data_IF_799675253092
#
_entry.id   IF_799675253092
#
_cell.length_a   1.000
_cell.length_b   1.000
_cell.length_c   1.000
_cell.angle_alpha   90.00
_cell.angle_beta   90.00
_cell.angle_gamma   90.00
#
_symmetry.space_group_name_H-M   'P 1'
#
loop_
_entity.id
_entity.type
_entity.pdbx_description
1 polymer ?
#
# COMPACT_ATOMS: atom_id res chain seq x y z
N UNK A 1 -7.01 6.06 -2.42
CA UNK A 1 -7.04 6.22 -3.77
C UNK A 1 -5.84 7.37 -3.67
N UNK A 2 -5.11 6.41 -4.71
CA UNK A 2 -4.07 7.10 -5.95
C UNK A 2 -4.40 7.46 -6.96
N UNK A 3 -4.26 8.38 -7.38
CA UNK A 3 -4.18 9.39 -8.73
C UNK A 3 -3.17 9.40 -9.38
N UNK A 4 -3.08 8.96 -10.96
CA UNK A 4 -1.96 8.62 -11.46
C UNK A 4 -1.27 9.93 -11.58
N UNK A 5 0.19 10.30 -11.78
CA UNK A 5 0.64 11.63 -11.76
C UNK A 5 0.92 12.51 -13.29
N UNK A 6 0.33 11.54 -14.57
CA UNK A 6 -0.36 12.11 -15.53
C UNK A 6 -1.17 12.76 -15.83
N UNK A 7 -2.30 12.25 -15.15
CA UNK A 7 -3.65 13.09 -15.11
C UNK A 7 -3.71 14.15 -13.89
N UNK A 8 -3.28 14.02 -12.65
CA UNK A 8 -3.32 15.14 -12.09
C UNK A 8 -2.51 16.38 -12.69
N UNK A 9 -1.21 16.01 -13.40
CA UNK A 9 -0.08 17.32 -13.71
C UNK A 9 -1.21 17.89 -15.16
N UNK A 10 -1.56 16.68 -16.09
CA UNK A 10 -1.61 17.49 -17.30
C UNK A 10 -3.03 17.47 -17.87
N UNK A 11 -3.98 16.16 -17.17
CA UNK A 11 -5.25 16.24 -17.65
C UNK A 11 -6.21 15.63 -16.38
N UNK A 12 -5.93 17.16 -15.88
CA UNK A 12 -7.29 17.05 -14.88
C UNK A 12 -8.88 16.98 -15.17
N UNK A 13 -10.03 16.52 -14.48
CA UNK A 13 -10.82 15.80 -14.85
C UNK A 13 -12.24 15.97 -13.55
N UNK A 14 -11.72 15.71 -12.27
CA UNK A 14 -12.18 15.98 -11.22
C UNK A 14 -11.73 16.68 -10.17
N UNK A 15 -12.63 17.85 -9.90
CA UNK A 15 -12.25 18.58 -8.39
C UNK A 15 -11.11 17.81 -7.57
N UNK A 16 -10.67 16.78 -7.80
CA UNK A 16 -10.15 16.37 -6.96
C UNK A 16 -8.61 16.06 -7.19
N UNK A 17 -8.80 16.41 -8.58
CA UNK A 17 -7.39 16.21 -8.93
C UNK A 17 -6.52 17.63 -9.31
N UNK A 18 -7.61 18.72 -8.79
CA UNK A 18 -7.11 19.99 -8.66
C UNK A 18 -6.16 19.71 -7.66
N UNK A 19 -7.20 19.68 -6.35
CA UNK A 19 -6.58 19.83 -4.87
C UNK A 19 -5.37 18.80 -4.78
N UNK A 20 -5.44 17.24 -5.23
CA UNK A 20 -4.09 16.42 -5.57
C UNK A 20 -2.80 17.38 -5.96
N UNK A 21 -3.26 17.82 -6.91
CA UNK A 21 -2.02 18.46 -8.09
C UNK A 21 -1.27 19.96 -6.54
N UNK A 22 -1.95 20.13 -6.00
CA UNK A 22 -1.97 21.25 -5.50
C UNK A 22 -1.20 20.78 -4.19
N UNK A 23 -1.39 20.09 -3.77
CA UNK A 23 -0.46 19.12 -2.26
C UNK A 23 0.94 18.44 -2.98
N UNK A 24 0.35 17.85 -4.11
CA UNK A 24 1.81 16.57 -4.32
C UNK A 24 2.81 17.20 -5.62
N UNK A 25 2.27 18.84 -5.64
CA UNK A 25 3.78 19.18 -7.19
C UNK A 25 3.55 20.79 -6.68
N UNK A 26 2.28 21.35 -6.59
CA UNK A 26 2.57 22.97 -6.46
C UNK A 26 3.43 23.39 -4.78
N UNK A 27 2.92 22.42 -4.07
CA UNK A 27 3.40 23.14 -2.52
C UNK A 27 4.99 22.97 -2.50
N UNK A 28 5.42 21.67 -2.91
CA UNK A 28 6.35 21.82 -3.40
C UNK A 28 7.74 22.43 -4.03
N UNK A 29 6.43 22.93 -5.12
CA UNK A 29 7.03 24.15 -5.75
C UNK A 29 7.15 25.50 -5.64
N UNK A 30 6.00 25.60 -4.82
CA UNK A 30 5.96 27.42 -4.53
C UNK A 30 6.68 27.92 -3.05
N UNK A 31 6.62 26.60 -1.90
CA UNK A 31 7.28 26.65 -0.63
C UNK A 31 6.33 27.64 0.08
N UNK A 32 4.60 27.89 -0.05
CA UNK A 32 4.41 28.98 0.33
C UNK A 32 4.31 29.75 1.64
N UNK A 33 4.99 28.61 2.96
CA UNK A 33 5.00 29.56 4.18
C UNK A 33 6.65 28.62 4.81
N UNK A 34 7.44 28.69 3.88
CA UNK A 34 9.03 28.55 4.00
C UNK A 34 9.80 27.35 3.49
N UNK A 35 10.86 27.42 3.21
CA UNK A 35 11.47 26.36 2.99
C UNK A 35 11.26 24.98 4.61
N UNK A 36 10.97 23.74 3.84
CA UNK A 36 11.13 22.60 4.63
C UNK A 36 10.10 22.58 5.80
N UNK A 37 9.11 23.49 5.28
CA UNK A 37 7.42 23.37 5.99
C UNK A 37 6.78 22.06 4.63
N UNK A 38 6.36 21.48 5.47
CA UNK A 38 5.37 20.31 5.29
C UNK A 38 3.80 20.73 5.27
N UNK A 39 2.79 19.99 3.64
CA UNK A 39 1.60 20.56 3.97
C UNK A 39 0.79 19.79 5.58
N UNK A 40 0.54 21.00 6.40
CA UNK A 40 -0.29 20.05 7.61
C UNK A 40 -1.77 20.21 6.76
N UNK A 41 -2.71 19.21 7.29
CA UNK A 41 -3.97 19.56 6.28
C UNK A 41 -4.43 20.04 8.18
N UNK A 42 -4.54 19.90 9.25
CA UNK A 42 -4.96 20.55 10.16
C UNK A 42 -5.12 22.11 10.34
N UNK A 43 -4.14 22.88 9.80
CA UNK A 43 -3.34 24.33 9.83
C UNK A 43 -4.99 24.68 8.91
N UNK A 44 -5.65 25.67 9.11
CA UNK A 44 -6.17 26.62 8.45
C UNK A 44 -5.70 27.39 7.60
N UNK A 45 -4.55 27.92 7.66
CA UNK A 45 -4.00 28.53 6.42
C UNK A 45 -3.50 27.85 5.61
N UNK A 46 -2.62 26.33 5.52
CA UNK A 46 -1.96 25.66 4.50
C UNK A 46 -3.45 24.92 3.74
N UNK A 47 -4.92 25.13 4.53
CA UNK A 47 -5.81 24.24 3.76
C UNK A 47 -6.42 25.42 2.79
N UNK A 48 -6.65 27.12 3.42
CA UNK A 48 -7.01 27.70 2.79
C UNK A 48 -6.21 28.47 1.19
N UNK A 49 -5.03 28.16 1.49
CA UNK A 49 -4.06 28.35 0.44
C UNK A 49 -3.77 27.62 -0.54
N UNK A 50 -4.35 26.06 -0.51
CA UNK A 50 -3.84 24.92 -1.24
C UNK A 50 -5.65 25.04 -2.13
N UNK A 51 -6.61 25.49 -1.08
CA UNK A 51 -8.30 25.45 -1.70
C UNK A 51 -8.17 26.62 -2.66
N UNK A 52 -7.47 27.98 -2.63
CA UNK A 52 -7.42 29.09 -3.27
C UNK A 52 -6.64 28.42 -4.68
N UNK A 53 -5.64 27.95 -4.42
CA UNK A 53 -4.59 27.14 -5.49
C UNK A 53 -5.42 25.79 -6.51
N UNK A 54 -6.38 25.50 -5.72
CA UNK A 54 -6.83 24.36 -6.53
C UNK A 54 -8.65 25.06 -7.19
N UNK A 55 -8.92 25.89 -6.98
CA UNK A 55 -9.60 26.52 -7.43
C UNK A 55 -8.97 27.56 -8.89
N UNK A 56 -8.50 28.17 -8.62
CA UNK A 56 -7.31 28.55 -9.55
C UNK A 56 -7.42 27.64 -10.94
N UNK A 57 -6.46 26.55 -10.41
CA UNK A 57 -6.23 25.50 -11.40
C UNK A 57 -7.95 24.73 -12.11
N UNK A 58 -8.68 24.97 -11.45
CA UNK A 58 -10.00 24.20 -11.43
C UNK A 58 -10.33 25.37 -12.55
N UNK A 59 -10.36 26.87 -12.22
CA UNK A 59 -10.91 27.37 -13.23
C UNK A 59 -9.91 27.49 -14.51
N UNK A 60 -8.84 27.29 -14.63
CA UNK A 60 -8.19 27.20 -15.84
C UNK A 60 -8.49 25.95 -17.27
N UNK A 61 -9.12 24.82 -15.95
CA UNK A 61 -9.75 23.82 -16.75
C UNK A 61 -10.85 23.56 -17.03
N UNK A 62 -11.66 24.46 -16.79
CA UNK A 62 -13.40 24.62 -16.50
C UNK A 62 -13.72 23.51 -15.97
N UNK A 63 -12.95 23.30 -14.30
CA UNK A 63 -13.58 22.04 -13.59
C UNK A 63 -14.64 23.04 -12.31
N UNK A 64 -15.74 22.41 -12.68
CA UNK A 64 -16.96 22.64 -11.25
C UNK A 64 -16.75 22.06 -10.07
N UNK A 65 -16.77 22.67 -8.92
CA UNK A 65 -17.02 21.55 -7.73
C UNK A 65 -15.90 21.75 -6.58
N UNK A 66 -14.64 22.55 -6.97
CA UNK A 66 -14.10 22.43 -5.85
C UNK A 66 -14.40 23.43 -4.86
N UNK A 67 -14.59 23.05 -3.67
CA UNK A 67 -14.75 23.55 -2.41
C UNK A 67 -13.16 23.59 -0.82
N UNK A 68 -14.15 24.26 -0.08
CA UNK A 68 -13.32 23.69 0.99
C UNK A 68 -13.29 22.68 1.83
N UNK A 69 -14.36 22.14 1.61
CA UNK A 69 -14.89 20.60 2.60
C UNK A 69 -14.26 19.67 1.69
N UNK A 70 -14.28 19.87 0.82
CA UNK A 70 -13.92 19.19 -0.59
C UNK A 70 -12.42 18.37 -0.49
N UNK A 71 -11.65 20.02 -0.39
CA UNK A 71 -10.31 20.36 0.11
C UNK A 71 -10.00 19.74 0.96
N UNK A 72 -10.71 19.93 2.10
CA UNK A 72 -10.28 19.14 3.48
C UNK A 72 -10.30 17.40 3.47
N UNK A 73 -11.15 17.10 2.54
CA UNK A 73 -11.24 15.57 2.60
C UNK A 73 -10.06 14.89 1.59
N UNK A 74 -10.19 15.87 0.61
CA UNK A 74 -9.05 15.60 -0.24
C UNK A 74 -7.56 15.30 0.87
N UNK A 75 -7.10 16.26 1.36
CA UNK A 75 -6.13 16.70 2.08
C UNK A 75 -5.93 15.40 3.19
N UNK A 76 -6.97 15.25 3.93
CA UNK A 76 -6.93 14.17 5.24
C UNK A 76 -7.43 12.62 4.89
N UNK A 77 -7.98 12.77 3.56
CA UNK A 77 -8.32 11.41 2.96
C UNK A 77 -9.63 11.29 3.96
N UNK A 78 -10.31 12.05 4.63
CA UNK A 78 -11.00 12.06 5.19
C UNK A 78 -12.75 10.24 4.79
N UNK A 79 -12.21 9.59 6.10
CA UNK A 79 -13.81 8.41 5.95
C UNK A 79 -14.15 9.04 6.44
N UNK A 80 -16.20 9.17 6.42
CA UNK A 80 -16.82 9.98 6.71
C UNK A 80 -17.45 8.64 7.76
N UNK A 81 -17.73 9.09 8.58
CA UNK A 81 -18.47 8.43 10.22
C UNK A 81 -20.07 8.60 11.09
N UNK A 82 -20.43 7.66 11.23
CA UNK A 82 -21.53 7.84 12.36
C UNK A 82 -21.17 7.38 13.57
N UNK A 83 -21.85 7.57 14.60
CA UNK A 83 -21.80 7.35 15.78
C UNK A 83 -22.79 5.59 15.64
N UNK A 84 -23.87 5.85 14.92
CA UNK A 84 -24.54 4.39 14.80
C UNK A 84 -24.16 3.09 13.98
N UNK A 85 -23.21 3.27 13.00
CA UNK A 85 -22.24 2.58 12.56
C UNK A 85 -21.38 1.51 13.35
N UNK A 86 -20.38 3.00 14.14
CA UNK A 86 -19.58 2.54 15.33
C UNK A 86 -19.92 1.66 16.57
N UNK A 87 -21.41 2.55 16.77
CA UNK A 87 -22.07 1.36 17.88
C UNK A 87 -22.67 -0.10 17.28
N UNK A 88 -23.38 -0.55 16.73
CA UNK A 88 -23.34 -1.71 15.75
C UNK A 88 -22.10 -2.83 15.41
N UNK A 89 -21.05 -1.93 15.00
CA UNK A 89 -19.69 -2.87 15.17
C UNK A 89 -18.89 -3.12 16.21
N UNK A 90 -18.87 -2.23 17.21
CA UNK A 90 -18.18 -2.50 18.55
C UNK A 90 -19.63 -3.83 19.36
N UNK A 91 -20.79 -3.56 19.14
CA UNK A 91 -21.79 -4.06 19.76
C UNK A 91 -21.46 -5.56 19.53
N UNK A 92 -21.11 -6.06 18.19
CA UNK A 92 -20.26 -7.41 17.73
C UNK A 92 -19.85 -7.81 18.39
N UNK A 93 -18.55 -7.26 18.05
CA UNK A 93 -17.38 -7.42 18.61
C UNK A 93 -17.38 -7.57 20.06
N UNK A 94 -17.91 -6.91 20.64
CA UNK A 94 -18.02 -7.09 22.33
C UNK A 94 -18.64 -8.98 22.29
N UNK A 95 -19.77 -8.50 21.87
CA UNK A 95 -20.72 -9.77 21.85
C UNK A 95 -19.63 -10.72 21.55
N UNK A 96 -18.54 -10.88 20.25
CA UNK A 96 -18.03 -12.15 20.18
C UNK A 96 -16.72 -12.05 21.10
N UNK A 97 -16.85 -11.09 21.95
CA UNK A 97 -15.43 -11.53 23.04
C UNK A 97 -16.17 -11.88 23.88
N UNK A 98 -17.52 -11.59 24.53
CA UNK A 98 -18.42 -12.88 25.44
C UNK A 98 -18.48 -13.55 25.02
N UNK A 99 -18.88 -14.34 23.93
CA UNK A 99 -18.67 -15.54 23.94
C UNK A 99 -17.55 -17.11 23.82
N UNK A 100 -16.83 -16.12 24.01
CA UNK A 100 -15.12 -16.59 23.67
C UNK A 100 -15.08 -17.18 24.87
N UNK A 101 -14.96 -15.80 25.66
CA UNK A 101 -14.67 -15.57 27.14
C UNK A 101 -15.29 -16.20 28.49
N UNK A 102 -16.42 -16.62 27.89
CA UNK A 102 -17.69 -17.14 28.91
C UNK A 102 -17.92 -18.62 28.24
N UNK A 103 -17.40 -19.00 27.29
CA UNK A 103 -18.22 -20.08 26.20
C UNK A 103 -19.74 -20.35 26.88
N UNK A 104 -20.60 -19.17 26.79
CA UNK A 104 -21.52 -19.01 26.57
C UNK A 104 -22.83 -19.41 25.52
N UNK A 105 -21.67 -19.17 24.56
CA UNK A 105 -22.45 -19.81 22.78
C UNK A 105 -21.38 -20.01 21.82
N UNK A 106 -21.72 -20.70 21.21
CA UNK A 106 -21.03 -20.84 19.72
C UNK A 106 -20.49 -19.33 19.29
N UNK A 107 -19.02 -19.16 18.94
CA UNK A 107 -18.60 -17.68 18.38
C UNK A 107 -19.17 -17.49 16.52
N UNK A 108 -18.94 -16.56 16.45
CA UNK A 108 -19.36 -16.75 14.63
C UNK A 108 -17.99 -16.95 14.51
N UNK A 109 -18.13 -17.10 12.59
CA UNK A 109 -17.14 -17.94 12.23
C UNK A 109 -15.88 -17.27 11.78
N UNK A 110 -15.89 -16.02 11.16
CA UNK A 110 -14.42 -15.07 10.86
C UNK A 110 -15.15 -13.52 10.41
N UNK A 111 -16.47 -13.61 9.58
CA UNK A 111 -16.29 -12.29 9.21
C UNK A 111 -17.70 -12.11 8.83
N UNK A 112 -17.93 -10.65 9.59
CA UNK A 112 -19.58 -9.95 9.29
C UNK A 112 -19.32 -8.52 8.46
N UNK A 113 -20.10 -8.67 7.52
CA UNK A 113 -20.21 -7.33 6.75
C UNK A 113 -21.77 -6.83 7.23
N UNK A 114 -21.87 -5.49 7.32
CA UNK A 114 -23.03 -4.39 8.19
C UNK A 114 -23.02 -3.32 6.82
N UNK A 115 -24.20 -3.46 6.36
CA UNK A 115 -24.28 -2.72 5.14
C UNK A 115 -26.31 -1.96 6.32
N UNK A 116 -25.97 -0.19 5.77
CA UNK A 116 -27.04 0.79 6.02
C UNK A 116 -27.60 1.43 4.97
N UNK A 117 -27.58 1.08 3.72
CA UNK A 117 -27.28 2.06 2.68
C UNK A 117 -28.98 2.17 2.63
N UNK A 118 -29.27 0.81 2.08
CA UNK A 118 -30.77 0.56 1.63
C UNK A 118 -31.19 -0.21 2.63
N UNK A 119 -31.76 -0.52 3.97
CA UNK A 119 -32.06 -1.10 4.76
C UNK A 119 -30.99 -1.68 5.51
N UNK A 120 -31.36 -2.07 6.64
CA UNK A 120 -30.26 -3.00 7.30
C UNK A 120 -30.16 -4.70 7.28
N UNK A 121 -28.82 -4.31 6.48
CA UNK A 121 -28.14 -6.11 6.39
C UNK A 121 -27.09 -6.42 6.61
N UNK A 122 -27.32 -7.62 7.56
CA UNK A 122 -26.05 -7.79 7.85
C UNK A 122 -25.71 -9.06 7.41
N UNK A 123 -24.28 -9.65 6.71
CA UNK A 123 -23.99 -11.04 6.07
C UNK A 123 -22.94 -11.80 6.60
N UNK A 124 -22.95 -12.69 7.00
CA UNK A 124 -22.06 -13.63 7.60
C UNK A 124 -21.18 -14.54 6.69
N UNK A 125 -20.49 -14.33 7.04
CA UNK A 125 -19.65 -15.25 5.15
C UNK A 125 -18.86 -15.73 6.26
N UNK A 126 -18.17 -16.98 5.44
CA UNK A 126 -17.34 -17.76 6.00
C UNK A 126 -16.04 -17.23 5.38
N UNK A 127 -15.07 -16.76 5.38
CA UNK A 127 -13.86 -16.75 4.58
C UNK A 127 -12.63 -17.80 4.91
N UNK A 128 -12.33 -18.39 3.71
CA UNK A 128 -11.36 -19.63 3.58
C UNK A 128 -9.88 -19.03 4.17
N UNK A 129 -9.57 -19.94 4.68
CA UNK A 129 -8.05 -20.08 4.97
C UNK A 129 -7.14 -19.63 3.74
N UNK A 130 -5.91 -18.80 3.28
CA UNK A 130 -5.06 -18.97 2.00
C UNK A 130 -4.12 -19.62 2.80
N UNK A 131 -3.61 -20.95 2.19
CA UNK A 131 -3.12 -21.87 3.26
C UNK A 131 -1.23 -21.27 2.86
N UNK A 132 -1.38 -21.03 1.74
CA UNK A 132 -0.08 -19.86 0.88
C UNK A 132 -0.21 -18.50 1.80
N UNK A 133 -0.86 -18.02 2.64
CA UNK A 133 -0.26 -16.75 3.41
C UNK A 133 1.31 -16.64 4.33
N UNK A 134 1.44 -15.33 3.28
CA UNK A 134 2.78 -15.71 4.23
C UNK A 134 2.89 -15.01 5.85
N UNK A 135 1.49 -14.50 6.27
CA UNK A 135 1.39 -14.41 7.73
C UNK A 135 1.18 -15.62 8.61
N UNK A 136 -0.08 -15.95 8.04
CA UNK A 136 -0.52 -17.10 8.82
C UNK A 136 -0.33 -18.46 8.32
N UNK A 137 -0.12 -18.73 7.33
CA UNK A 137 -0.05 -20.03 6.25
C UNK A 137 1.05 -20.63 7.25
N UNK A 138 0.91 -22.29 7.10
CA UNK A 138 1.64 -23.29 7.53
C UNK A 138 3.26 -23.49 7.02
N UNK A 139 3.61 -22.90 6.04
CA UNK A 139 4.66 -23.10 5.44
C UNK A 139 5.43 -21.92 5.80
N UNK A 140 6.30 -22.01 6.22
CA UNK A 140 7.52 -20.78 6.64
C UNK A 140 8.30 -20.55 5.35
N UNK A 141 8.16 -21.48 3.96
CA UNK A 141 8.63 -20.97 3.03
C UNK A 141 7.94 -21.21 1.60
N UNK A 142 7.67 -19.89 1.29
CA UNK A 142 6.61 -19.99 -0.09
C UNK A 142 7.50 -20.36 -1.19
N UNK A 143 6.90 -21.01 -2.57
CA UNK A 143 7.56 -21.22 -3.67
C UNK A 143 7.32 -20.25 -4.45
N UNK A 144 8.40 -19.32 -4.85
CA UNK A 144 8.11 -18.10 -5.97
C UNK A 144 8.58 -18.89 -7.13
N UNK A 145 7.72 -18.50 -8.41
CA UNK A 145 8.36 -18.68 -9.75
C UNK A 145 8.68 -17.44 -9.83
N UNK A 146 9.88 -17.69 -10.72
CA UNK A 146 10.51 -16.47 -11.68
C UNK A 146 11.42 -17.05 -12.68
N UNK A 147 11.11 -16.09 -13.77
CA UNK A 147 11.43 -15.72 -15.62
C UNK A 147 12.66 -15.97 -15.48
N UNK A 148 13.25 -16.85 -16.58
CA UNK A 148 14.78 -17.33 -16.61
C UNK A 148 15.95 -15.75 -16.54
N UNK A 149 15.27 -15.11 -17.18
CA UNK A 149 15.85 -13.65 -17.84
C UNK A 149 15.85 -12.61 -16.33
N UNK A 150 14.91 -12.18 -15.39
CA UNK A 150 14.27 -11.75 -14.44
C UNK A 150 15.67 -11.23 -14.12
N UNK A 151 15.45 -9.88 -13.93
CA UNK A 151 16.22 -8.64 -13.04
C UNK A 151 15.89 -8.54 -11.49
N UNK A 152 16.88 -8.08 -10.81
CA UNK A 152 16.39 -7.82 -9.27
C UNK A 152 15.53 -6.65 -9.23
N UNK A 153 15.79 -6.02 -10.06
CA UNK A 153 14.57 -4.88 -10.15
C UNK A 153 13.07 -4.87 -10.83
N UNK A 154 13.18 -5.49 -11.98
CA UNK A 154 11.65 -6.47 -11.43
C UNK A 154 11.35 -7.34 -10.85
N UNK A 155 12.09 -8.02 -9.99
CA UNK A 155 11.69 -8.71 -8.88
C UNK A 155 11.52 -7.88 -7.85
N UNK A 156 11.84 -6.81 -7.15
CA UNK A 156 11.41 -6.34 -6.43
C UNK A 156 10.33 -5.46 -6.44
N UNK A 157 9.93 -4.95 -7.83
CA UNK A 157 8.66 -4.23 -8.01
C UNK A 157 7.53 -5.14 -8.48
N UNK A 158 7.76 -6.64 -8.24
CA UNK A 158 6.21 -7.68 -8.35
C UNK A 158 6.42 -7.95 -7.26
N UNK A 159 7.09 -7.40 -5.95
CA UNK A 159 6.99 -7.89 -4.56
C UNK A 159 6.52 -6.85 -4.18
N UNK A 160 6.55 -5.69 -4.59
CA UNK A 160 5.91 -4.53 -4.02
C UNK A 160 4.47 -4.53 -4.57
N UNK A 161 4.49 -5.33 -5.45
CA UNK A 161 3.06 -5.17 -6.36
C UNK A 161 2.05 -5.95 -5.22
N UNK A 162 2.49 -7.15 -4.75
CA UNK A 162 1.92 -8.52 -4.75
C UNK A 162 1.56 -8.63 -3.46
N UNK A 163 2.55 -7.68 -2.56
CA UNK A 163 2.98 -7.81 -1.10
C UNK A 163 2.71 -6.43 -0.07
N UNK A 164 2.13 -5.66 -1.51
CA UNK A 164 2.24 -3.91 -0.72
C UNK A 164 3.23 -3.52 0.24
N UNK A 165 4.32 -4.18 0.07
CA UNK A 165 5.67 -3.75 0.48
C UNK A 165 6.35 -2.52 0.28
N UNK A 166 6.71 -1.65 0.92
CA UNK A 166 6.86 -0.19 1.34
C UNK A 166 8.64 -0.02 0.76
N UNK A 167 9.47 -0.69 1.63
CA UNK A 167 10.82 -0.96 1.22
C UNK A 167 11.72 -2.21 1.51
N UNK A 168 11.02 -3.10 0.16
CA UNK A 168 11.82 -4.33 0.94
C UNK A 168 13.10 -4.48 0.93
N UNK A 169 13.56 -5.44 1.70
CA UNK A 169 14.93 -5.89 1.70
C UNK A 169 14.96 -7.34 1.15
N UNK A 170 16.22 -7.59 0.67
CA UNK A 170 16.45 -9.03 0.08
C UNK A 170 17.50 -9.75 -0.09
N UNK A 171 17.30 -10.92 1.00
CA UNK A 171 18.87 -11.67 1.12
C UNK A 171 18.92 -12.44 0.82
N UNK A 172 20.03 -13.43 0.18
CA UNK A 172 20.34 -14.73 0.55
C UNK A 172 20.99 -15.03 1.80
N UNK A 173 21.28 -16.48 1.95
CA UNK A 173 22.02 -17.19 3.14
C UNK A 173 23.43 -16.06 3.39
N UNK A 174 24.58 -16.11 2.47
CA UNK A 174 25.18 -15.30 2.41
C UNK A 174 25.65 -13.92 1.78
N UNK A 175 24.58 -13.19 1.07
CA UNK A 175 24.78 -11.92 1.12
C UNK A 175 23.34 -11.03 1.09
N UNK A 176 23.26 -9.73 0.78
CA UNK A 176 22.33 -9.16 0.55
C UNK A 176 22.65 -8.48 -0.90
N UNK A 177 21.08 -8.89 -1.65
CA UNK A 177 21.18 -8.29 -3.07
C UNK A 177 20.80 -7.47 -2.88
N UNK A 178 19.76 -6.55 -2.00
CA UNK A 178 18.95 -5.81 -2.22
C UNK A 178 18.73 -4.91 -0.78
N UNK A 179 19.68 -3.66 -0.23
CA UNK A 179 18.72 -2.83 0.92
C UNK A 179 19.22 -1.53 0.56
N UNK A 180 17.99 -0.84 0.90
CA UNK A 180 18.54 0.78 1.23
C UNK A 180 18.43 1.58 2.69
N UNK A 181 19.16 1.52 2.96
CA UNK A 181 19.06 2.24 4.62
C UNK A 181 20.18 3.27 4.50
N UNK A 182 19.43 4.15 4.97
CA UNK A 182 19.83 5.73 4.99
C UNK A 182 21.42 5.82 5.96
N UNK A 183 21.30 4.43 6.75
CA UNK A 183 22.52 4.58 7.85
C UNK A 183 23.77 3.97 7.68
N UNK A 184 24.08 3.38 6.14
CA UNK A 184 24.59 2.53 5.49
C UNK A 184 25.39 2.78 3.95
N UNK A 185 25.55 3.63 3.38
CA UNK A 185 25.37 4.20 2.33
C UNK A 185 26.32 3.55 1.40
N UNK A 186 27.53 2.74 1.76
CA UNK A 186 27.97 2.04 0.88
C UNK A 186 26.98 0.77 0.37
N UNK A 187 26.38 0.08 1.31
CA UNK A 187 25.94 -0.90 0.56
C UNK A 187 24.08 -0.48 -0.24
N UNK A 188 23.64 0.89 -0.19
CA UNK A 188 22.82 1.21 -0.36
C UNK A 188 23.55 1.39 -2.86
N UNK A 189 24.91 1.73 -2.75
CA UNK A 189 25.40 2.09 -3.89
C UNK A 189 25.59 0.49 -4.90
N UNK A 190 26.00 -0.83 -4.02
CA UNK A 190 25.92 -1.39 -4.48
C UNK A 190 24.59 -2.49 -4.76
N UNK A 191 23.68 -2.14 -3.89
CA UNK A 191 22.44 -2.62 -4.20
C UNK A 191 21.49 -1.95 -5.55
N UNK A 192 21.75 -1.00 -5.66
CA UNK A 192 21.48 0.14 -7.02
C UNK A 192 22.16 -0.66 -7.87
N UNK A 193 23.30 -0.67 -8.19
CA UNK A 193 24.12 -1.62 -8.82
C UNK A 193 23.70 -3.28 -9.52
N UNK A 194 23.10 -4.00 -8.55
CA UNK A 194 22.33 -4.75 -8.65
C UNK A 194 21.01 -5.37 -9.29
N UNK A 195 19.97 -4.27 -9.39
CA UNK A 195 18.51 -3.64 -9.48
C UNK A 195 18.95 -4.14 -11.27
N UNK A 196 19.64 -3.81 -11.80
CA UNK A 196 19.94 -4.01 -13.35
C UNK A 196 20.59 -5.49 -13.46
N UNK A 197 21.00 -6.00 -13.11
CA UNK A 197 21.79 -7.48 -13.09
C UNK A 197 20.53 -8.85 -12.73
N UNK A 198 20.66 -9.77 -13.51
CA UNK A 198 19.53 -10.60 -13.51
C UNK A 198 20.09 -11.64 -12.26
N UNK A 199 18.41 -12.43 -11.74
CA UNK A 199 18.46 -13.29 -10.66
C UNK A 199 19.98 -13.92 -10.74
N UNK A 200 20.27 -14.70 -11.95
CA UNK A 200 20.85 -15.83 -12.50
C UNK A 200 22.76 -15.51 -12.07
N UNK A 201 22.70 -13.77 -12.40
CA UNK A 201 24.04 -13.35 -12.12
C UNK A 201 24.69 -13.39 -10.78
N UNK A 202 23.35 -13.21 -10.37
CA UNK A 202 23.28 -12.59 -8.35
C UNK A 202 23.77 -13.88 -7.76
N UNK A 203 23.78 -15.11 -8.52
CA UNK A 203 23.86 -16.25 -7.72
C UNK A 203 22.70 -17.00 -7.19
N UNK A 204 21.88 -16.52 -7.70
CA UNK A 204 20.38 -17.09 -7.48
C UNK A 204 19.99 -18.14 -8.31
N UNK A 205 20.24 -19.56 -7.53
CA UNK A 205 19.88 -20.90 -8.27
C UNK A 205 18.80 -21.55 -8.14
N UNK A 206 18.19 -22.26 -8.67
CA UNK A 206 17.16 -23.09 -8.70
C UNK A 206 16.74 -23.58 -7.10
N UNK A 207 15.98 -23.68 -6.17
CA UNK A 207 15.82 -24.06 -5.13
C UNK A 207 16.41 -22.78 -4.27
N UNK A 208 17.17 -21.96 -4.42
CA UNK A 208 17.56 -20.72 -3.53
C UNK A 208 16.26 -20.17 -2.48
N UNK A 209 16.79 -20.26 -1.24
CA UNK A 209 16.11 -19.43 -0.16
C UNK A 209 16.59 -17.88 -0.20
N UNK A 210 15.41 -17.03 -0.77
CA UNK A 210 15.82 -15.80 -0.46
C UNK A 210 14.74 -15.03 1.02
N UNK A 211 15.43 -14.29 1.89
CA UNK A 211 14.64 -13.88 2.64
C UNK A 211 14.45 -12.37 2.44
N UNK A 212 13.21 -11.88 2.42
CA UNK A 212 12.64 -10.82 2.45
C UNK A 212 11.85 -10.22 3.98
N UNK A 213 12.61 -8.93 3.92
CA UNK A 213 12.07 -8.09 5.01
C UNK A 213 11.40 -6.56 4.62
N UNK A 214 10.59 -6.23 5.25
CA UNK A 214 9.99 -4.77 5.14
C UNK A 214 9.23 -4.32 6.52
N UNK A 215 9.24 -2.95 6.98
CA UNK A 215 8.88 -2.43 8.03
C UNK A 215 7.58 -2.82 7.69
N UNK A 216 6.80 -3.05 7.04
CA UNK A 216 4.91 -3.53 6.76
C UNK A 216 5.09 -4.98 7.15
N UNK A 217 5.74 -5.82 7.28
CA UNK A 217 6.08 -7.20 7.56
C UNK A 217 5.99 -7.26 9.16
N UNK A 218 5.39 -8.15 9.78
CA UNK A 218 5.65 -8.54 10.88
C UNK A 218 6.81 -9.57 11.22
N UNK A 219 6.98 -10.20 10.38
CA UNK A 219 7.98 -11.59 9.94
C UNK A 219 8.48 -11.63 8.59
N UNK A 220 9.89 -12.01 8.31
CA UNK A 220 10.50 -11.65 7.35
C UNK A 220 9.72 -12.97 6.30
N UNK A 221 9.85 -13.07 5.22
CA UNK A 221 9.24 -13.78 4.15
C UNK A 221 10.49 -14.56 3.15
N UNK A 222 10.24 -16.40 4.08
CA UNK A 222 11.02 -17.01 2.94
C UNK A 222 10.60 -17.26 1.81
N UNK A 223 11.15 -16.98 0.57
CA UNK A 223 10.99 -17.88 -0.78
C UNK A 223 12.06 -18.79 -1.26
N UNK A 224 11.22 -19.78 -1.53
CA UNK A 224 12.02 -20.39 -2.37
C UNK A 224 12.05 -20.54 -3.91
N UNK A 225 12.76 -20.24 -4.65
CA UNK A 225 13.10 -20.08 -6.01
C UNK A 225 13.05 -21.19 -7.03
N UNK A 226 11.81 -20.97 -7.49
CA UNK A 226 11.91 -21.41 -9.28
C UNK A 226 11.62 -21.17 -10.49
N UNK A 227 12.69 -21.64 -11.26
CA UNK A 227 12.82 -21.05 -12.23
C UNK A 227 11.63 -21.75 -13.39
N UNK A 228 10.87 -20.63 -14.08
CA UNK A 228 10.00 -21.11 -15.53
C UNK A 228 10.80 -21.86 -16.18
N UNK A 229 10.45 -23.31 -16.70
CA UNK A 229 11.00 -23.79 -17.81
C UNK A 229 10.37 -23.68 -18.66
N UNK A 230 10.76 -22.49 -19.72
CA UNK A 230 10.16 -22.57 -21.24
C UNK A 230 9.33 -23.65 -21.81
N UNK A 231 8.14 -23.89 -22.30
CA UNK A 231 7.63 -24.70 -22.28
C UNK A 231 8.12 -24.58 -24.20
N UNK A 232 8.79 -25.59 -24.37
CA UNK A 232 9.05 -25.88 -25.60
C UNK A 232 7.76 -26.63 -26.37
N UNK A 233 7.07 -26.03 -26.86
CA UNK A 233 5.97 -25.72 -28.12
C UNK A 233 5.91 -27.33 -29.02
N UNK A 234 5.70 -28.03 -28.73
CA UNK A 234 5.51 -28.99 -29.81
C UNK A 234 4.56 -28.98 -30.68
#
# INVERSE_FOLDING_TARGET
VNYPLCTIAHTPRLPEHCVEYVKVVLWDKCKPFGEGVSLDADNPQHVEWTFRKAQQRANEFEILGVDLRLTQGVLKRIIPAVASTNAVIAGCCALEAFKMASNASIPMQNYLNFANVEGICFNVVPLERDPDCFVCGTSQTLTYHIGGEQTLGEFIEQLRNKFHLRNPSVKTSDSFLYEINSLIPQMEATSKSNLEKTLKELNVIEDSELLIADGSLLKPIVFRIKYQQQQLGG
#
